data_IF_752211021022
#
_entry.id   IF_752211021022
#
_cell.length_a   1.000
_cell.length_b   1.000
_cell.length_c   1.000
_cell.angle_alpha   90.00
_cell.angle_beta   90.00
_cell.angle_gamma   90.00
#
_symmetry.space_group_name_H-M   'P 1'
#
loop_
_entity.id
_entity.type
_entity.pdbx_description
1 polymer ?
#
# COMPACT_ATOMS: atom_id res chain seq x y z
N UNK A 1 25.35 13.18 10.92
CA UNK A 1 26.52 14.51 10.43
C UNK A 1 25.58 14.79 9.25
N UNK A 2 25.96 15.93 8.85
CA UNK A 2 25.35 16.77 7.42
C UNK A 2 26.35 17.20 6.73
N UNK A 3 26.07 16.82 5.45
CA UNK A 3 27.39 17.98 4.31
C UNK A 3 25.83 18.65 3.38
N UNK A 4 26.43 19.95 3.37
CA UNK A 4 25.89 21.00 2.27
C UNK A 4 27.14 21.54 1.63
N UNK A 5 26.50 21.16 -0.09
CA UNK A 5 27.45 22.23 -0.84
C UNK A 5 26.39 23.02 -1.73
N UNK A 6 26.46 24.35 -1.60
CA UNK A 6 25.91 24.92 -2.01
C UNK A 6 26.57 26.61 -2.42
N UNK A 7 26.29 26.50 -4.03
CA UNK A 7 27.05 27.99 -4.78
C UNK A 7 28.58 28.00 -4.49
N UNK A 8 29.07 26.88 -4.41
CA UNK A 8 31.05 27.02 -3.88
C UNK A 8 31.07 27.07 -1.99
N UNK A 9 29.97 26.96 -1.62
CA UNK A 9 30.17 26.85 0.09
C UNK A 9 30.23 25.64 0.85
N UNK A 10 31.08 24.51 0.73
CA UNK A 10 31.52 23.27 1.47
C UNK A 10 30.95 23.36 2.78
N UNK A 11 29.89 22.98 3.54
CA UNK A 11 29.73 23.09 4.62
C UNK A 11 29.91 21.53 5.57
N UNK A 12 30.01 21.24 6.73
CA UNK A 12 29.55 19.82 7.81
C UNK A 12 29.49 20.67 8.77
N UNK A 13 28.37 19.64 9.46
CA UNK A 13 27.90 19.91 11.36
C UNK A 13 27.45 18.93 11.55
N UNK A 14 27.23 18.65 12.80
CA UNK A 14 26.97 17.29 13.76
C UNK A 14 25.52 17.31 14.05
N UNK A 15 24.68 16.67 14.27
CA UNK A 15 23.95 16.15 14.26
C UNK A 15 22.26 16.29 12.95
N UNK A 16 20.88 16.29 12.94
CA UNK A 16 20.30 16.27 12.36
C UNK A 16 19.47 17.25 11.16
N UNK A 17 19.97 18.66 12.06
CA UNK A 17 19.48 20.05 11.13
C UNK A 17 20.88 20.28 10.17
N UNK A 18 20.79 20.20 9.17
CA UNK A 18 21.42 21.00 7.69
C UNK A 18 21.44 22.83 8.08
N UNK A 19 22.87 23.22 8.49
CA UNK A 19 23.09 24.42 8.86
C UNK A 19 23.34 24.61 10.46
N UNK A 20 23.32 23.92 11.36
CA UNK A 20 23.45 24.07 12.51
C UNK A 20 24.76 23.22 13.31
N UNK A 21 25.24 23.37 14.19
CA UNK A 21 26.55 23.48 14.99
C UNK A 21 27.75 22.31 13.59
N UNK A 22 27.76 23.36 12.43
CA UNK A 22 28.71 23.59 11.50
C UNK A 22 30.41 23.58 12.50
N UNK A 23 31.14 22.34 12.10
CA UNK A 23 32.73 22.53 12.39
C UNK A 23 33.41 22.39 11.30
N UNK A 24 33.03 22.33 10.47
CA UNK A 24 33.84 22.61 9.12
C UNK A 24 33.31 23.65 7.85
N UNK A 25 33.71 24.40 6.95
CA UNK A 25 33.56 25.29 6.34
C UNK A 25 34.72 25.67 5.04
N UNK A 26 34.46 25.25 3.99
CA UNK A 26 35.47 25.72 2.83
C UNK A 26 34.12 26.33 1.76
N UNK A 27 35.33 27.81 1.61
CA UNK A 27 34.19 28.56 0.51
C UNK A 27 35.43 28.44 -0.93
N UNK A 28 34.58 27.85 -2.15
CA UNK A 28 35.48 27.35 -3.00
C UNK A 28 35.64 28.96 -3.96
N UNK A 29 36.70 29.62 -4.26
CA UNK A 29 36.99 30.52 -4.88
C UNK A 29 36.42 30.71 -6.17
N UNK A 30 36.05 29.58 -6.98
CA UNK A 30 35.74 29.52 -8.37
C UNK A 30 34.22 28.87 -8.54
N UNK A 31 32.97 29.21 -7.76
CA UNK A 31 32.14 28.56 -7.86
C UNK A 31 31.40 27.96 -9.19
N UNK A 32 31.08 26.52 -8.92
CA UNK A 32 30.40 25.45 -9.70
C UNK A 32 29.06 24.71 -8.76
N UNK A 33 28.48 24.00 -9.88
CA UNK A 33 27.57 23.22 -9.58
C UNK A 33 27.81 21.86 -8.95
N UNK A 34 27.25 21.40 -8.41
CA UNK A 34 27.88 19.74 -8.59
C UNK A 34 27.06 18.94 -8.38
N UNK A 35 27.10 18.14 -10.07
CA UNK A 35 26.55 17.30 -10.20
C UNK A 35 25.88 16.02 -10.11
N UNK A 36 26.89 15.61 -9.26
CA UNK A 36 27.05 14.13 -8.66
C UNK A 36 27.58 14.61 -7.62
N UNK A 37 26.98 13.39 -6.38
CA UNK A 37 27.85 13.16 -5.08
C UNK A 37 27.96 11.71 -5.07
N UNK A 38 29.01 11.26 -4.70
CA UNK A 38 29.66 10.05 -4.04
C UNK A 38 29.78 10.09 -2.87
N UNK A 39 29.48 8.83 -2.06
CA UNK A 39 29.95 8.96 -0.56
C UNK A 39 30.53 7.71 -0.58
N UNK A 40 31.82 7.48 0.37
CA UNK A 40 32.40 6.28 0.68
C UNK A 40 32.55 6.18 1.83
N UNK A 41 32.50 5.21 2.39
CA UNK A 41 32.60 5.25 4.02
C UNK A 41 33.61 3.70 4.10
N UNK A 42 34.54 3.90 5.69
CA UNK A 42 35.61 2.70 5.65
C UNK A 42 35.15 1.92 6.03
N UNK A 43 35.68 0.09 5.63
CA UNK A 43 34.99 -1.01 5.60
C UNK A 43 34.16 -1.11 7.39
N UNK A 44 33.19 -1.76 7.38
CA UNK A 44 32.36 -2.14 8.45
C UNK A 44 30.89 -0.90 8.89
N UNK A 45 31.19 0.05 8.27
CA UNK A 45 30.13 1.20 8.97
C UNK A 45 28.97 1.05 7.80
N UNK A 46 27.88 0.93 8.99
CA UNK A 46 26.50 0.71 8.07
C UNK A 46 25.80 2.19 8.54
N UNK A 47 25.09 2.70 7.42
CA UNK A 47 24.15 3.92 7.49
C UNK A 47 23.53 4.30 6.34
N UNK A 48 22.17 5.06 6.45
CA UNK A 48 21.29 5.62 5.66
C UNK A 48 21.89 7.00 5.33
N UNK A 49 22.15 6.88 3.56
CA UNK A 49 22.64 7.93 3.64
C UNK A 49 21.03 9.34 2.59
N UNK A 50 20.68 9.94 3.24
CA UNK A 50 19.63 10.94 2.84
C UNK A 50 20.17 12.04 1.91
N UNK A 51 20.72 11.87 0.56
CA UNK A 51 21.00 12.64 -0.46
C UNK A 51 19.59 14.22 -0.80
N UNK A 52 19.83 14.99 -0.11
CA UNK A 52 18.96 15.93 -0.42
C UNK A 52 19.71 16.95 -1.54
N UNK A 53 19.28 16.40 -3.14
CA UNK A 53 19.59 17.83 -4.18
C UNK A 53 18.53 18.51 -3.98
N UNK A 54 19.29 19.77 -4.15
CA UNK A 54 18.32 21.15 -4.44
C UNK A 54 17.58 21.06 -5.31
N UNK A 55 16.28 20.81 -5.62
CA UNK A 55 15.32 21.32 -6.24
C UNK A 55 15.14 22.40 -5.84
N UNK A 56 15.90 23.71 -6.60
CA UNK A 56 15.52 25.19 -6.39
C UNK A 56 14.99 25.43 -4.92
N UNK A 57 16.10 25.75 -4.12
CA UNK A 57 15.91 26.94 -3.48
C UNK A 57 15.26 27.90 -4.08
N UNK A 58 13.94 28.09 -3.62
CA UNK A 58 12.83 28.91 -4.37
C UNK A 58 11.86 28.12 -4.81
N UNK A 59 11.41 26.95 -4.65
CA UNK A 59 10.02 26.30 -4.25
C UNK A 59 9.85 26.22 -2.88
N UNK A 60 8.87 27.62 -2.37
CA UNK A 60 7.96 27.14 -0.85
C UNK A 60 7.34 25.95 -1.17
N UNK A 61 7.18 25.39 -1.75
CA UNK A 61 5.84 24.47 -2.37
C UNK A 61 6.65 22.72 -1.97
N UNK A 62 5.55 22.07 -1.84
CA UNK A 62 5.18 20.15 -2.11
C UNK A 62 6.41 20.35 -3.29
N UNK A 63 7.13 19.12 -2.85
CA UNK A 63 7.47 18.31 -4.22
C UNK A 63 6.76 17.36 -5.31
N UNK A 64 6.14 17.09 -4.45
CA UNK A 64 4.90 16.71 -5.80
C UNK A 64 3.64 17.69 -5.97
N UNK A 65 3.01 17.66 -7.10
CA UNK A 65 2.28 18.47 -7.49
C UNK A 65 0.50 18.32 -7.14
N UNK A 66 -0.26 19.44 -6.47
CA UNK A 66 -1.33 18.83 -6.45
C UNK A 66 -2.25 17.86 -7.36
N UNK A 67 -1.71 18.34 -8.50
CA UNK A 67 -2.68 17.28 -9.39
C UNK A 67 -1.26 16.57 -10.51
N UNK A 68 -1.46 15.22 -10.62
CA UNK A 68 -0.34 14.38 -10.99
C UNK A 68 -0.48 14.86 -12.28
N UNK A 69 1.27 14.92 -12.96
CA UNK A 69 0.87 15.67 -14.24
C UNK A 69 0.40 14.01 -15.04
N UNK A 70 -0.56 14.60 -15.97
CA UNK A 70 -1.36 13.70 -16.90
C UNK A 70 -0.42 12.82 -18.02
N UNK A 71 -0.27 11.50 -17.83
CA UNK A 71 0.98 10.76 -18.64
C UNK A 71 0.79 11.40 -19.68
N UNK A 72 1.76 11.81 -20.90
CA UNK A 72 1.85 12.15 -22.15
C UNK A 72 0.79 10.86 -22.80
N UNK A 73 -0.11 11.84 -24.24
CA UNK A 73 -0.75 10.81 -24.99
C UNK A 73 0.41 9.34 -25.72
N UNK A 74 -0.20 8.54 -25.26
CA UNK A 74 0.97 7.16 -25.97
C UNK A 74 1.75 6.74 -23.99
N UNK A 75 1.34 7.02 -23.38
CA UNK A 75 2.07 6.55 -21.93
C UNK A 75 2.09 5.11 -21.77
N UNK A 76 3.35 4.17 -21.95
CA UNK A 76 3.19 3.15 -21.83
C UNK A 76 2.64 2.44 -21.01
N UNK A 77 1.62 1.31 -21.23
CA UNK A 77 1.00 0.42 -20.86
C UNK A 77 1.71 -0.32 -20.86
N UNK A 78 2.45 -0.84 -19.67
CA UNK A 78 2.96 -1.54 -18.90
C UNK A 78 2.65 -3.51 -18.46
N UNK A 79 1.44 -3.14 -18.42
CA UNK A 79 0.25 -4.39 -17.89
C UNK A 79 -1.00 -3.84 -17.72
N UNK A 80 -1.76 -4.85 -16.65
CA UNK A 80 -3.20 -4.82 -16.13
C UNK A 80 -2.71 -4.48 -14.58
N UNK A 81 -3.48 -3.14 -14.27
CA UNK A 81 -3.43 -3.05 -13.03
C UNK A 81 -4.74 -3.88 -12.54
N UNK A 82 -4.68 -4.54 -11.10
CA UNK A 82 -6.21 -5.21 -10.49
C UNK A 82 -6.02 -4.58 -9.20
N UNK A 83 -7.13 -4.69 -8.31
CA UNK A 83 -7.26 -4.29 -7.40
C UNK A 83 -7.61 -2.91 -6.75
N UNK A 84 -7.86 -2.07 -7.64
CA UNK A 84 -8.87 -0.82 -7.12
C UNK A 84 -10.41 -0.74 -6.96
N UNK A 85 -10.75 -1.94 -6.85
CA UNK A 85 -11.92 -2.46 -6.26
C UNK A 85 -11.66 -4.59 -5.67
N UNK A 86 -12.79 -4.73 -4.83
CA UNK A 86 -12.62 -5.51 -4.78
C UNK A 86 -12.74 -6.80 -5.49
N UNK A 87 -13.62 -6.89 -6.65
CA UNK A 87 -13.58 -7.52 -7.48
C UNK A 87 -13.04 -7.38 -8.70
N UNK A 88 -12.24 -6.81 -8.78
CA UNK A 88 -11.45 -6.72 -9.43
C UNK A 88 -10.20 -7.80 -10.22
N UNK A 89 -10.50 -8.10 -11.72
CA UNK A 89 -10.16 -9.33 -12.32
C UNK A 89 -10.91 -9.31 -13.85
N UNK A 90 -9.85 -10.22 -14.33
CA UNK A 90 -10.24 -11.04 -15.87
C UNK A 90 -10.91 -12.14 -15.72
N UNK A 91 -11.51 -12.42 -16.68
CA UNK A 91 -12.27 -13.66 -16.83
C UNK A 91 -12.23 -13.73 -18.04
N UNK A 92 -11.86 -15.47 -18.27
CA UNK A 92 -11.65 -16.31 -19.96
C UNK A 92 -12.29 -17.89 -19.63
N UNK A 93 -12.95 -17.52 -20.91
CA UNK A 93 -13.94 -18.61 -20.90
C UNK A 93 -13.19 -20.19 -21.05
N UNK A 94 -11.78 -19.65 -22.02
CA UNK A 94 -10.77 -21.41 -22.27
C UNK A 94 -9.10 -21.09 -21.74
N UNK A 95 -8.71 -22.13 -22.11
CA UNK A 95 -7.28 -21.54 -22.03
C UNK A 95 -6.94 -22.38 -23.66
N UNK A 96 -5.70 -21.92 -24.12
CA UNK A 96 -4.86 -22.36 -24.97
C UNK A 96 -4.42 -23.84 -25.03
N UNK A 97 -4.57 -24.47 -24.03
CA UNK A 97 -4.08 -25.97 -24.52
C UNK A 97 -4.66 -26.82 -23.28
N UNK A 98 -4.90 -28.25 -23.32
CA UNK A 98 -5.18 -28.91 -22.37
C UNK A 98 -4.61 -28.39 -20.69
N UNK A 99 -5.55 -28.39 -19.75
CA UNK A 99 -4.77 -28.42 -18.04
C UNK A 99 -4.75 -29.39 -17.81
N UNK A 100 -5.73 -30.45 -18.38
CA UNK A 100 -6.16 -31.70 -17.23
C UNK A 100 -5.16 -32.95 -16.80
N UNK A 101 -4.10 -32.90 -17.86
CA UNK A 101 -2.94 -34.04 -16.74
C UNK A 101 -1.79 -32.92 -16.84
N UNK A 102 -1.75 -32.12 -17.82
CA UNK A 102 -0.06 -31.43 -17.45
C UNK A 102 -0.63 -29.89 -17.79
N UNK A 103 0.05 -29.26 -17.19
CA UNK A 103 0.28 -27.48 -18.03
C UNK A 103 1.03 -26.65 -17.34
N UNK A 104 1.64 -26.10 -17.90
CA UNK A 104 2.90 -24.98 -17.45
C UNK A 104 1.60 -23.55 -17.42
N UNK A 105 1.18 -22.62 -16.25
CA UNK A 105 0.95 -21.22 -16.67
C UNK A 105 2.27 -20.14 -16.25
N UNK A 106 2.29 -18.95 -16.96
CA UNK A 106 3.56 -18.33 -16.33
C UNK A 106 2.64 -17.06 -16.02
N UNK A 107 2.90 -16.21 -15.43
CA UNK A 107 2.70 -14.82 -15.28
C UNK A 107 3.37 -13.48 -14.57
N UNK A 108 3.88 -12.50 -15.12
CA UNK A 108 4.55 -11.65 -14.55
C UNK A 108 3.99 -10.48 -13.56
N UNK A 109 4.14 -10.73 -12.51
CA UNK A 109 3.69 -9.91 -11.59
C UNK A 109 4.42 -8.69 -10.67
N UNK A 110 3.80 -7.63 -10.59
CA UNK A 110 4.45 -6.51 -9.90
C UNK A 110 3.81 -6.01 -8.40
N UNK A 111 3.79 -6.40 -7.19
CA UNK A 111 3.07 -5.61 -6.15
C UNK A 111 4.02 -5.54 -4.70
N UNK A 112 3.43 -4.63 -4.30
CA UNK A 112 4.00 -4.69 -2.48
C UNK A 112 3.31 -4.73 -1.46
N UNK A 113 1.98 -5.10 -2.23
CA UNK A 113 0.62 -6.17 -1.08
C UNK A 113 0.61 -7.58 -0.67
N UNK A 114 0.52 -8.20 0.60
CA UNK A 114 1.30 -8.91 1.09
C UNK A 114 0.46 -10.25 0.30
N UNK A 115 -1.06 -10.08 -0.18
CA UNK A 115 -2.06 -10.96 -0.22
C UNK A 115 -3.11 -10.48 -1.52
N UNK A 116 -3.39 -12.14 -2.19
CA UNK A 116 -4.15 -11.57 -3.03
C UNK A 116 -4.21 -12.55 -4.80
N UNK A 117 -5.22 -13.18 -4.93
CA UNK A 117 -5.43 -14.00 -6.05
C UNK A 117 -4.77 -13.62 -7.31
N UNK A 118 -4.05 -14.23 -8.32
CA UNK A 118 -3.31 -13.99 -9.30
C UNK A 118 -3.91 -15.13 -10.00
N UNK A 119 -4.21 -16.00 -10.37
CA UNK A 119 -5.07 -16.82 -11.07
C UNK A 119 -5.66 -17.92 -10.32
N UNK A 120 -6.70 -18.18 -10.67
CA UNK A 120 -7.96 -19.26 -10.20
C UNK A 120 -8.91 -19.89 -11.02
N UNK A 121 -9.41 -21.48 -11.25
CA UNK A 121 -9.92 -22.13 -11.51
C UNK A 121 -10.52 -23.30 -11.08
N UNK A 122 -11.61 -23.57 -11.07
CA UNK A 122 -12.32 -24.42 -9.69
C UNK A 122 -13.85 -24.75 -10.97
N UNK A 123 -13.67 -26.16 -10.42
CA UNK A 123 -15.58 -27.20 -11.43
C UNK A 123 -16.34 -26.55 -10.17
N UNK A 124 -17.36 -27.03 -10.72
CA UNK A 124 -18.83 -26.47 -10.57
C UNK A 124 -19.01 -27.27 -8.91
N UNK A 125 -18.28 -28.00 -8.30
CA UNK A 125 -17.93 -28.76 -7.10
C UNK A 125 -17.58 -28.31 -6.28
N UNK A 126 -16.11 -27.58 -6.61
CA UNK A 126 -15.20 -26.97 -5.62
C UNK A 126 -14.15 -28.18 -5.51
N UNK A 127 -14.02 -29.43 -6.13
CA UNK A 127 -13.59 -30.53 -5.61
C UNK A 127 -11.72 -30.18 -6.82
N UNK A 128 -12.09 -30.11 -8.19
CA UNK A 128 -10.92 -29.56 -8.80
C UNK A 128 -10.22 -28.34 -9.03
N UNK A 129 -9.33 -27.84 -8.92
CA UNK A 129 -9.13 -26.64 -8.97
C UNK A 129 -7.62 -26.52 -9.37
N UNK A 130 -7.39 -25.40 -9.55
CA UNK A 130 -5.97 -24.51 -9.68
C UNK A 130 -6.36 -23.08 -9.44
N UNK A 131 -4.87 -22.74 -8.13
CA UNK A 131 -4.59 -21.52 -7.75
C UNK A 131 -3.81 -21.12 -7.51
N UNK A 132 -3.10 -20.09 -7.79
CA UNK A 132 -2.26 -19.28 -7.80
C UNK A 132 -2.34 -17.75 -6.92
N UNK A 133 -2.08 -17.52 -6.13
CA UNK A 133 -2.24 -16.76 -5.07
C UNK A 133 -0.81 -16.44 -4.18
N UNK A 134 -0.74 -15.09 -3.90
CA UNK A 134 -0.23 -14.44 -2.74
C UNK A 134 -0.67 -14.45 -1.19
N UNK A 135 0.18 -15.27 -0.47
CA UNK A 135 -0.26 -14.58 1.19
C UNK A 135 1.09 -14.36 2.26
N UNK A 136 0.82 -13.13 2.88
CA UNK A 136 2.05 -13.06 3.33
C UNK A 136 3.11 -12.76 2.62
N UNK A 137 2.95 -12.27 1.31
CA UNK A 137 4.22 -11.95 0.38
C UNK A 137 4.72 -13.18 -0.42
N UNK A 138 4.12 -14.11 0.14
CA UNK A 138 4.59 -15.51 0.14
C UNK A 138 4.12 -16.50 -1.29
N UNK A 139 4.38 -16.78 -2.37
CA UNK A 139 4.10 -17.29 -3.45
C UNK A 139 3.19 -18.89 -3.19
N UNK A 140 1.97 -18.85 -3.52
CA UNK A 140 1.20 -20.45 -3.14
C UNK A 140 0.20 -21.28 -4.58
N UNK A 141 1.05 -21.63 -4.66
CA UNK A 141 0.35 -23.06 -5.98
C UNK A 141 -0.47 -23.94 -5.49
N UNK A 142 -1.92 -24.09 -5.00
CA UNK A 142 -2.61 -25.08 -4.79
C UNK A 142 -3.30 -25.54 -6.10
N UNK A 143 -3.33 -26.84 -5.98
CA UNK A 143 -4.21 -27.85 -7.06
C UNK A 143 -4.97 -29.24 -6.25
N UNK A 144 -5.99 -29.56 -6.72
CA UNK A 144 -6.59 -30.33 -6.58
C UNK A 144 -7.33 -31.73 -7.72
N UNK A 145 -6.71 -32.47 -7.52
CA UNK A 145 -6.90 -33.12 -8.68
C UNK A 145 -8.04 -34.46 -8.98
N UNK A 146 -9.13 -34.09 -7.44
CA UNK A 146 -10.43 -34.97 -7.16
C UNK A 146 -9.90 -36.42 -5.74
N UNK A 147 -8.66 -35.84 -5.44
CA UNK A 147 -8.42 -36.80 -4.47
C UNK A 147 -7.89 -36.29 -3.34
N UNK A 148 -7.61 -35.26 -3.66
CA UNK A 148 -7.14 -34.50 -2.07
C UNK A 148 -6.06 -33.52 -2.53
N UNK A 149 -5.92 -32.14 -1.93
CA UNK A 149 -5.40 -31.11 -2.42
C UNK A 149 -3.55 -31.03 -2.28
N UNK A 150 -2.75 -30.74 -2.99
CA UNK A 150 -1.46 -30.21 -2.87
C UNK A 150 -1.45 -28.51 -2.88
N UNK A 151 -0.56 -27.93 -1.78
CA UNK A 151 -0.24 -26.49 -1.49
C UNK A 151 0.99 -26.59 -1.55
N UNK A 152 1.70 -25.57 -2.54
CA UNK A 152 3.35 -25.19 -2.57
C UNK A 152 3.80 -24.19 -2.64
N UNK A 153 4.39 -23.67 -1.51
CA UNK A 153 4.67 -22.36 -0.65
C UNK A 153 6.18 -22.40 -1.04
N UNK A 154 6.29 -20.67 -1.72
CA UNK A 154 7.50 -19.96 -1.71
C UNK A 154 8.62 -20.09 -0.29
N UNK A 155 9.63 -20.41 -0.14
CA UNK A 155 10.59 -19.70 1.10
C UNK A 155 10.26 -18.64 1.05
N UNK A 156 10.93 -17.66 -0.22
CA UNK A 156 10.66 -16.26 0.13
C UNK A 156 9.41 -15.14 -0.26
N UNK A 157 9.50 -13.98 -0.11
CA UNK A 157 8.70 -13.04 -0.49
C UNK A 157 9.34 -12.01 -2.32
N UNK A 158 7.83 -11.92 -2.51
CA UNK A 158 7.96 -11.70 -3.30
C UNK A 158 7.10 -10.47 -3.86
N UNK A 159 7.00 -9.29 -2.47
CA UNK A 159 6.07 -8.48 -3.23
C UNK A 159 7.28 -6.42 -2.17
N UNK A 160 8.45 -6.84 -3.23
CA UNK A 160 9.06 -5.92 -3.35
C UNK A 160 8.88 -4.49 -3.74
N UNK A 161 8.17 -4.59 -4.94
CA UNK A 161 7.35 -3.64 -5.84
C UNK A 161 8.19 -3.92 -7.67
N UNK A 162 9.66 -4.78 -7.12
CA UNK A 162 9.75 -5.26 -8.48
C UNK A 162 9.26 -6.10 -9.26
N UNK A 163 9.03 -6.56 -11.04
CA UNK A 163 8.84 -7.36 -11.17
C UNK A 163 9.42 -9.05 -11.36
N UNK A 164 8.54 -9.68 -10.84
CA UNK A 164 8.94 -11.21 -10.89
C UNK A 164 7.93 -11.92 -11.46
N UNK A 165 8.41 -12.80 -12.19
CA UNK A 165 8.34 -14.26 -13.20
C UNK A 165 7.75 -15.10 -12.35
N UNK A 166 6.58 -15.41 -12.26
CA UNK A 166 5.48 -16.37 -11.67
C UNK A 166 5.60 -17.73 -12.81
N UNK A 167 5.86 -19.20 -12.20
CA UNK A 167 5.83 -20.11 -13.20
C UNK A 167 5.15 -21.15 -12.15
N UNK A 168 4.10 -21.86 -12.59
CA UNK A 168 3.64 -23.01 -12.12
C UNK A 168 3.43 -24.07 -13.10
N UNK A 169 4.03 -25.44 -12.99
CA UNK A 169 4.05 -26.46 -14.02
C UNK A 169 3.22 -27.58 -13.16
N UNK A 170 2.56 -28.53 -13.68
CA UNK A 170 1.79 -29.30 -13.06
C UNK A 170 2.28 -31.21 -14.28
N UNK A 171 2.63 -32.18 -13.86
CA UNK A 171 2.48 -33.41 -14.18
C UNK A 171 1.84 -34.26 -13.64
N UNK A 172 0.78 -34.72 -14.07
CA UNK A 172 -0.18 -36.00 -13.08
C UNK A 172 -0.11 -35.58 -11.39
N UNK A 173 -0.18 -35.77 -10.80
CA UNK A 173 0.16 -35.33 -9.59
C UNK A 173 1.09 -34.77 -9.02
N UNK A 174 2.36 -34.37 -9.73
CA UNK A 174 3.44 -33.23 -9.43
C UNK A 174 3.28 -32.38 -9.77
N UNK A 175 3.52 -30.77 -8.37
CA UNK A 175 3.11 -29.60 -9.11
C UNK A 175 4.86 -29.32 -8.74
N UNK A 176 5.05 -27.96 -9.86
CA UNK A 176 6.15 -27.04 -9.20
C UNK A 176 6.14 -26.18 -9.08
N UNK A 177 6.60 -25.31 -8.11
CA UNK A 177 6.75 -23.46 -8.53
C UNK A 177 8.42 -23.04 -8.68
N UNK A 178 7.88 -22.23 -9.67
CA UNK A 178 9.02 -21.07 -10.09
C UNK A 178 9.04 -19.67 -9.81
N UNK A 179 10.36 -19.16 -9.60
CA UNK A 179 10.02 -17.37 -9.37
C UNK A 179 11.07 -16.97 -9.93
N UNK A 180 11.50 -16.22 -11.06
CA UNK A 180 12.81 -15.89 -11.96
C UNK A 180 12.97 -16.54 -12.44
N UNK A 181 12.72 -17.67 -13.07
CA UNK A 181 13.26 -19.23 -13.97
C UNK A 181 14.16 -20.47 -12.86
N UNK A 182 14.25 -19.90 -11.11
CA UNK A 182 14.36 -20.84 -10.45
C UNK A 182 13.33 -21.41 -10.04
N UNK A 183 13.65 -23.00 -9.57
CA UNK A 183 12.69 -23.98 -8.73
C UNK A 183 12.49 -23.68 -7.70
N UNK A 184 11.49 -23.06 -6.93
CA UNK A 184 11.75 -21.97 -5.60
C UNK A 184 11.01 -23.76 -4.79
N UNK A 185 9.79 -24.37 -5.09
CA UNK A 185 8.94 -25.36 -4.14
C UNK A 185 8.58 -26.40 -5.27
N UNK A 186 8.24 -27.49 -4.70
CA UNK A 186 7.38 -28.47 -5.44
C UNK A 186 6.37 -29.46 -4.22
N UNK A 187 5.98 -29.99 -4.79
CA UNK A 187 5.01 -31.33 -3.98
C UNK A 187 4.23 -32.12 -4.89
N UNK A 188 3.18 -32.63 -4.45
CA UNK A 188 2.33 -34.04 -4.97
C UNK A 188 0.56 -33.25 -4.15
N UNK A 189 -0.31 -33.47 -4.95
CA UNK A 189 -1.53 -33.96 -4.74
C UNK A 189 -1.60 -35.46 -4.04
N UNK A 190 -2.95 -35.41 -2.91
CA UNK A 190 -3.31 -36.83 -2.44
C UNK A 190 -3.96 -37.66 -3.06
N UNK A 191 -3.82 -38.87 -2.59
CA UNK A 191 -4.51 -39.75 -3.46
C UNK A 191 -3.91 -40.38 -4.83
N UNK A 192 -4.84 -40.70 -5.61
CA UNK A 192 -4.78 -41.22 -6.49
C UNK A 192 -5.10 -40.69 -8.11
N UNK A 193 -5.43 -39.89 -7.69
CA UNK A 193 -6.12 -38.91 -9.26
C UNK A 193 -5.05 -38.16 -9.57
N UNK A 194 -5.73 -38.00 -11.32
CA UNK A 194 -4.15 -37.40 -11.96
C UNK A 194 -4.76 -36.59 -12.83
N UNK A 195 -5.84 -36.21 -13.29
CA UNK A 195 -6.63 -35.59 -13.67
C UNK A 195 -7.22 -33.92 -13.44
N UNK A 196 -7.48 -33.03 -13.91
CA UNK A 196 -8.63 -31.87 -13.00
C UNK A 196 -9.55 -31.62 -14.27
N UNK A 197 -10.48 -31.31 -13.49
CA UNK A 197 -12.23 -31.24 -14.91
C UNK A 197 -12.57 -29.94 -14.18
N UNK A 198 -12.18 -29.08 -14.50
CA UNK A 198 -12.67 -27.60 -14.07
C UNK A 198 -13.68 -27.29 -14.92
N UNK A 199 -14.56 -27.69 -16.27
CA UNK A 199 -14.77 -27.85 -17.29
C UNK A 199 -14.90 -26.61 -18.15
N UNK A 200 -16.13 -25.92 -18.56
CA UNK A 200 -15.69 -24.62 -19.24
C UNK A 200 -16.21 -23.47 -18.90
N UNK A 201 -14.43 -23.02 -18.39
CA UNK A 201 -14.43 -21.76 -17.45
C UNK A 201 -15.74 -21.37 -16.38
N UNK A 202 -15.29 -19.79 -15.94
CA UNK A 202 -14.35 -18.96 -16.39
C UNK A 202 -13.19 -19.63 -15.09
N UNK A 203 -11.79 -18.94 -16.22
CA UNK A 203 -10.49 -18.88 -15.66
C UNK A 203 -10.34 -17.41 -15.05
N UNK A 204 -10.08 -17.45 -13.90
CA UNK A 204 -9.85 -15.92 -13.54
C UNK A 204 -8.45 -15.57 -13.18
N UNK A 205 -7.89 -13.82 -13.30
CA UNK A 205 -6.87 -13.50 -13.20
C UNK A 205 -6.99 -12.00 -12.25
N UNK A 206 -6.02 -12.24 -11.30
CA UNK A 206 -5.93 -10.68 -10.46
C UNK A 206 -7.09 -10.64 -9.57
N UNK A 207 -8.40 -11.71 -9.78
CA UNK A 207 -9.45 -11.39 -8.51
C UNK A 207 -10.40 -12.39 -9.04
N UNK A 208 -11.62 -12.20 -8.35
CA UNK A 208 -12.89 -13.43 -8.24
C UNK A 208 -13.98 -12.73 -8.38
N UNK A 209 -15.21 -13.25 -8.92
CA UNK A 209 -16.31 -12.68 -8.96
C UNK A 209 -16.87 -12.95 -7.16
N UNK A 210 -18.56 -12.40 -6.82
CA UNK A 210 -18.68 -12.35 -5.70
C UNK A 210 -19.11 -13.46 -5.37
N UNK A 211 -20.29 -14.34 -6.44
CA UNK A 211 -19.84 -15.91 -6.41
C UNK A 211 -19.07 -16.89 -6.14
N UNK A 212 -18.73 -16.83 -7.22
CA UNK A 212 -17.18 -17.55 -7.16
C UNK A 212 -16.32 -17.37 -5.78
N UNK A 213 -16.07 -16.03 -5.54
CA UNK A 213 -15.05 -15.61 -4.21
C UNK A 213 -15.62 -16.32 -2.87
N UNK A 214 -17.08 -16.75 -2.36
CA UNK A 214 -17.47 -16.87 -1.24
C UNK A 214 -17.54 -18.97 -1.48
N UNK A 215 -17.03 -19.57 -3.04
CA UNK A 215 -16.61 -21.09 -3.15
C UNK A 215 -15.40 -21.39 -2.58
N UNK A 216 -14.45 -19.95 -3.07
CA UNK A 216 -13.20 -20.21 -2.91
C UNK A 216 -12.63 -20.03 -1.38
N UNK A 217 -13.60 -19.43 0.11
CA UNK A 217 -13.08 -18.96 0.85
C UNK A 217 -12.20 -20.66 1.62
N UNK A 218 -12.67 -21.90 1.66
CA UNK A 218 -11.97 -23.29 1.89
C UNK A 218 -10.65 -23.39 0.90
N UNK A 219 -10.85 -22.71 -0.09
CA UNK A 219 -9.22 -22.91 -1.06
C UNK A 219 -8.16 -21.85 -0.33
N UNK A 220 -8.66 -20.75 -0.63
CA UNK A 220 -7.80 -19.66 -0.65
C UNK A 220 -7.57 -19.03 1.06
N UNK A 221 -8.30 -18.71 1.58
CA UNK A 221 -8.75 -18.48 3.10
C UNK A 221 -8.42 -17.01 3.28
N UNK A 222 -7.36 -15.99 4.00
CA UNK A 222 -7.33 -15.28 3.76
C UNK A 222 -6.95 -14.55 2.53
N UNK A 223 -6.43 -15.35 1.49
CA UNK A 223 -5.95 -14.92 -0.03
C UNK A 223 -7.28 -14.81 -0.68
N UNK A 224 -8.29 -14.75 -0.12
CA UNK A 224 -9.43 -14.64 -1.10
C UNK A 224 -9.60 -13.16 -1.18
N UNK A 225 -8.99 -12.48 -1.96
CA UNK A 225 -9.25 -11.11 -2.09
C UNK A 225 -8.60 -10.66 -3.62
N UNK A 226 -9.13 -9.73 -4.08
CA UNK A 226 -8.39 -8.98 -5.56
C UNK A 226 -6.69 -8.88 -5.11
N UNK A 227 -6.04 -9.26 -6.45
CA UNK A 227 -4.39 -8.51 -6.32
C UNK A 227 -4.60 -7.33 -6.30
N UNK A 228 -3.98 -6.81 -5.73
CA UNK A 228 -3.89 -5.39 -5.20
C UNK A 228 -2.28 -5.25 -6.27
N UNK A 229 -2.00 -4.62 -7.55
CA UNK A 229 -0.60 -4.85 -8.21
C UNK A 229 -1.03 -4.86 -9.85
N UNK A 230 0.03 -5.05 -10.35
CA UNK A 230 0.25 -5.23 -11.82
C UNK A 230 0.66 -6.83 -12.53
N UNK A 231 -0.19 -7.01 -13.12
CA UNK A 231 0.20 -8.61 -14.02
C UNK A 231 0.15 -8.47 -15.50
N UNK A 232 0.93 -8.85 -16.04
CA UNK A 232 1.13 -9.36 -17.65
C UNK A 232 1.89 -10.33 -17.79
N UNK A 233 1.99 -10.89 -18.91
CA UNK A 233 2.39 -11.38 -19.94
C UNK A 233 1.99 -13.19 -19.10
N UNK A 234 0.57 -13.17 -19.50
CA UNK A 234 -0.44 -14.66 -18.48
C UNK A 234 -0.03 -15.61 -19.62
N UNK A 235 0.39 -16.97 -19.73
CA UNK A 235 0.66 -17.89 -20.99
C UNK A 235 0.20 -19.25 -20.08
N UNK A 236 0.07 -19.84 -20.72
CA UNK A 236 -0.17 -21.45 -20.80
C UNK A 236 0.63 -21.98 -22.13
N UNK A 237 1.85 -23.29 -21.60
CA UNK A 237 2.94 -23.28 -22.08
C UNK A 237 3.54 -22.42 -23.44
N UNK A 238 3.49 -21.43 -22.54
CA UNK A 238 4.14 -20.32 -23.77
C UNK A 238 3.72 -19.27 -24.71
N UNK A 239 2.01 -19.82 -24.92
CA UNK A 239 0.96 -19.02 -25.67
C UNK A 239 0.09 -18.05 -24.68
N UNK A 240 0.02 -17.12 -25.13
CA UNK A 240 -0.86 -16.12 -24.80
C UNK A 240 -1.96 -16.53 -24.35
N UNK A 241 -3.01 -16.26 -23.32
CA UNK A 241 -4.20 -16.54 -23.40
C UNK A 241 -5.40 -15.85 -24.13
N UNK A 242 -4.67 -14.60 -24.73
CA UNK A 242 -5.40 -13.94 -25.75
C UNK A 242 -6.38 -12.66 -24.81
N UNK A 243 -7.36 -12.11 -25.21
CA UNK A 243 -8.28 -11.28 -24.09
C UNK A 243 -9.32 -11.87 -23.95
N UNK A 244 -9.09 -10.95 -22.41
CA UNK A 244 -10.36 -11.59 -21.07
C UNK A 244 -11.67 -11.29 -22.16
N UNK A 245 -12.69 -12.30 -21.76
CA UNK A 245 -14.05 -12.55 -22.16
C UNK A 245 -14.77 -11.66 -21.29
N UNK A 246 -14.27 -10.73 -20.08
CA UNK A 246 -14.82 -10.08 -19.39
C UNK A 246 -13.87 -9.71 -18.47
N UNK A 247 -13.71 -8.25 -18.33
CA UNK A 247 -12.70 -6.81 -17.09
C UNK A 247 -13.33 -6.14 -16.67
N UNK A 248 -13.17 -6.31 -15.25
CA UNK A 248 -13.77 -6.17 -14.29
C UNK A 248 -13.14 -4.69 -13.47
N UNK A 249 -12.98 -3.79 -13.09
CA UNK A 249 -12.27 -3.02 -12.15
C UNK A 249 -10.71 -2.91 -12.44
N UNK A 250 -10.79 -3.31 -14.01
CA UNK A 250 -9.08 -3.48 -14.12
C UNK A 250 -8.64 -2.09 -15.08
N UNK A 251 -7.76 -1.73 -15.05
CA UNK A 251 -7.15 -0.06 -16.09
C UNK A 251 -5.41 -0.80 -16.32
N UNK A 252 -4.95 0.03 -17.26
CA UNK A 252 -3.55 0.30 -18.18
C UNK A 252 -2.82 0.26 -16.36
N UNK A 253 -1.50 -0.47 -16.13
CA UNK A 253 -0.56 -0.59 -15.64
C UNK A 253 0.44 0.48 -16.03
N UNK A 254 0.80 1.25 -15.35
CA UNK A 254 1.71 2.45 -15.90
C UNK A 254 3.07 2.66 -14.79
N UNK A 255 4.30 2.99 -15.24
CA UNK A 255 5.60 3.26 -14.12
C UNK A 255 5.33 4.00 -13.56
N UNK A 256 4.37 5.15 -13.34
CA UNK A 256 4.73 6.27 -12.62
C UNK A 256 3.32 6.41 -11.30
N UNK A 257 3.00 4.65 -11.27
CA UNK A 257 2.19 4.49 -10.26
C UNK A 257 2.77 3.53 -9.24
N UNK A 258 2.52 4.25 -7.75
CA UNK A 258 3.45 2.67 -6.96
C UNK A 258 2.28 2.43 -6.23
N UNK A 259 2.27 1.88 -5.45
CA UNK A 259 1.25 1.05 -4.36
C UNK A 259 0.80 2.45 -2.71
N UNK A 260 -0.30 2.98 -3.23
CA UNK A 260 -0.90 3.51 -2.11
C UNK A 260 -2.48 3.60 -2.68
N UNK A 261 -3.14 4.34 -1.85
CA UNK A 261 -4.25 5.24 -1.91
C UNK A 261 -4.22 6.38 -2.35
N UNK A 262 -4.55 6.94 -3.10
CA UNK A 262 -4.63 8.38 -3.82
C UNK A 262 -5.87 9.41 -3.91
N UNK A 263 -5.55 10.13 -2.58
CA UNK A 263 -6.99 11.30 -2.32
C UNK A 263 -6.37 12.38 -3.62
N UNK A 264 -7.23 12.55 -4.36
CA UNK A 264 -7.17 13.91 -5.47
C UNK A 264 -7.31 15.35 -4.81
N UNK A 265 -6.89 16.24 -5.36
CA UNK A 265 -7.47 17.53 -4.89
C UNK A 265 -8.61 18.20 -5.26
N UNK A 266 -9.50 17.15 -5.87
CA UNK A 266 -10.44 17.61 -6.30
C UNK A 266 -11.69 16.98 -4.81
N UNK A 267 -10.75 16.25 -3.98
CA UNK A 267 -11.35 15.61 -2.67
C UNK A 267 -12.00 14.34 -3.10
N UNK A 268 -12.80 13.55 -1.78
CA UNK A 268 -12.87 12.51 -1.66
C UNK A 268 -12.43 11.83 -0.37
N UNK A 269 -12.90 10.68 0.14
CA UNK A 269 -12.35 9.80 1.42
C UNK A 269 -12.81 8.69 1.06
N UNK A 270 -12.01 8.14 1.80
CA UNK A 270 -12.20 6.34 2.10
C UNK A 270 -13.30 6.38 3.46
N UNK A 271 -14.42 5.67 3.44
CA UNK A 271 -14.51 5.24 4.91
C UNK A 271 -14.78 3.33 4.81
N UNK A 272 -13.81 3.26 5.90
CA UNK A 272 -13.71 2.19 6.25
C UNK A 272 -14.23 1.19 7.14
N UNK A 273 -15.42 1.88 8.24
CA UNK A 273 -15.84 1.73 8.94
C UNK A 273 -17.06 2.39 8.82
N UNK A 274 -18.32 1.26 8.80
CA UNK A 274 -19.76 1.96 9.45
C UNK A 274 -19.80 2.62 10.72
N UNK A 275 -19.24 2.08 11.41
CA UNK A 275 -19.11 2.24 13.11
C UNK A 275 -17.81 1.59 14.16
N UNK A 276 -17.17 2.40 14.19
CA UNK A 276 -15.59 2.43 15.24
C UNK A 276 -15.58 2.79 15.96
N UNK A 277 -15.04 2.47 16.98
CA UNK A 277 -14.75 2.13 18.37
C UNK A 277 -13.60 2.19 18.93
N UNK A 278 -13.16 3.90 19.53
CA UNK A 278 -12.02 4.33 19.74
C UNK A 278 -11.64 3.60 21.07
N UNK A 279 -12.42 4.05 21.98
CA UNK A 279 -12.89 3.49 23.23
C UNK A 279 -11.56 4.07 24.74
N UNK A 280 -10.73 3.09 24.81
CA UNK A 280 -9.94 3.21 26.18
C UNK A 280 -8.58 3.26 25.25
N UNK A 281 -8.77 2.26 24.40
CA UNK A 281 -6.62 2.24 24.39
C UNK A 281 -6.74 2.40 22.67
N UNK A 282 -6.36 2.70 21.81
CA UNK A 282 -5.83 2.35 20.22
C UNK A 282 -4.80 2.64 19.84
N UNK A 283 -3.85 1.82 19.09
CA UNK A 283 -2.96 1.71 18.29
C UNK A 283 -3.03 2.15 17.22
N UNK A 284 -2.30 2.96 16.19
CA UNK A 284 -2.78 3.93 14.69
C UNK A 284 -1.81 3.79 14.21
N UNK A 285 -1.02 3.14 13.65
CA UNK A 285 0.18 3.24 12.64
C UNK A 285 -0.16 3.59 10.69
N UNK A 286 0.31 4.71 10.35
CA UNK A 286 -0.35 4.81 8.60
C UNK A 286 0.93 5.46 7.96
N UNK A 287 1.15 5.19 6.61
CA UNK A 287 2.06 5.49 5.84
C UNK A 287 1.56 6.53 4.89
N UNK A 288 1.99 7.81 4.84
CA UNK A 288 1.22 8.98 4.17
C UNK A 288 2.60 9.67 3.09
N UNK A 289 2.23 10.11 2.22
CA UNK A 289 2.94 10.56 1.23
C UNK A 289 1.98 12.01 0.39
N UNK A 290 2.37 13.01 1.25
CA UNK A 290 1.24 14.28 0.97
C UNK A 290 1.92 15.00 -0.23
N UNK A 291 1.13 15.63 -0.73
CA UNK A 291 1.23 16.85 -1.56
C UNK A 291 0.84 18.10 -1.78
N UNK A 292 0.19 18.72 -0.42
CA UNK A 292 -0.04 19.57 -0.07
C UNK A 292 0.78 19.24 2.17
N UNK A 293 0.59 20.89 2.23
CA UNK A 293 0.92 20.92 3.71
C UNK A 293 -0.37 21.00 4.76
N UNK A 294 -1.53 20.28 4.27
CA UNK A 294 -3.04 20.56 5.02
C UNK A 294 -3.59 19.78 4.56
N UNK A 295 -4.43 18.93 5.51
CA UNK A 295 -5.30 17.33 5.39
C UNK A 295 -5.14 17.16 6.00
N UNK A 296 -6.85 16.29 6.29
CA UNK A 296 -7.57 15.30 7.64
C UNK A 296 -7.22 14.00 7.15
N UNK A 297 -5.94 13.12 7.76
CA UNK A 297 -5.48 11.65 7.66
C UNK A 297 -6.34 11.03 7.86
N UNK A 298 -7.02 11.18 9.04
CA UNK A 298 -8.33 9.99 9.57
C UNK A 298 -8.97 10.49 10.75
N UNK A 299 -10.12 10.20 10.42
CA UNK A 299 -10.75 10.95 11.42
C UNK A 299 -12.40 10.35 11.90
N UNK A 300 -12.79 9.82 13.22
CA UNK A 300 -14.07 9.35 13.81
C UNK A 300 -14.54 10.51 15.06
N UNK A 301 -15.53 11.16 14.62
CA UNK A 301 -16.18 11.63 15.43
C UNK A 301 -17.51 11.08 16.03
N UNK A 302 -18.00 11.30 17.36
CA UNK A 302 -19.13 10.94 17.56
C UNK A 302 -20.50 12.46 17.23
N UNK A 303 -21.70 12.14 17.18
CA UNK A 303 -22.38 13.31 17.44
C UNK A 303 -22.54 13.74 18.66
N UNK A 304 -22.22 13.18 20.12
CA UNK A 304 -21.94 13.52 21.34
C UNK A 304 -20.73 14.33 21.75
N UNK A 305 -19.84 14.40 20.65
CA UNK A 305 -18.42 15.62 20.83
C UNK A 305 -17.20 14.69 20.79
N UNK A 306 -17.29 13.38 21.19
CA UNK A 306 -15.85 12.63 21.49
C UNK A 306 -15.58 12.35 20.34
N UNK A 307 -14.12 12.42 19.81
CA UNK A 307 -13.71 12.55 18.72
C UNK A 307 -12.00 11.38 18.36
N UNK A 308 -11.78 11.43 17.47
CA UNK A 308 -10.45 10.54 17.65
C UNK A 308 -9.76 11.42 15.90
N UNK A 309 -9.04 12.58 16.08
CA UNK A 309 -8.71 13.09 14.29
C UNK A 309 -6.58 13.20 14.34
N UNK A 310 -6.41 12.99 13.19
CA UNK A 310 -5.39 13.08 12.75
C UNK A 310 -5.19 13.93 11.84
N UNK A 311 -4.45 15.26 11.90
CA UNK A 311 -4.39 16.09 10.75
C UNK A 311 -2.77 16.38 10.32
N UNK A 312 -2.72 16.68 9.01
CA UNK A 312 -1.58 17.90 8.94
C UNK A 312 -2.06 18.96 8.73
N UNK A 313 -1.20 20.02 9.25
CA UNK A 313 -1.97 21.27 9.44
C UNK A 313 -0.62 22.19 9.61
N UNK A 314 -0.31 23.45 7.86
CA UNK A 314 1.13 23.49 8.10
C UNK A 314 2.51 22.66 8.22
N UNK A 315 2.19 21.70 7.68
CA UNK A 315 3.03 21.22 7.54
C UNK A 315 3.44 20.13 8.92
N UNK A 316 2.78 20.57 10.00
CA UNK A 316 2.70 19.70 11.34
C UNK A 316 2.10 18.69 11.07
N UNK A 317 2.47 17.40 11.98
CA UNK A 317 0.66 16.58 12.55
C UNK A 317 0.57 16.77 13.75
N UNK A 318 -0.66 16.78 14.02
CA UNK A 318 -1.81 17.01 14.65
C UNK A 318 -2.16 15.81 15.19
N UNK A 319 -2.34 15.05 16.12
CA UNK A 319 -3.26 13.84 16.93
C UNK A 319 -3.78 14.56 17.64
N UNK A 320 -5.09 14.36 17.73
CA UNK A 320 -5.92 14.78 18.64
C UNK A 320 -7.14 13.50 18.97
N UNK A 321 -7.40 13.33 20.92
CA UNK A 321 -8.50 12.67 21.34
C UNK A 321 -9.11 13.55 22.25
N UNK A 322 -10.49 13.48 22.01
CA UNK A 322 -11.98 13.98 23.09
C UNK A 322 -12.40 12.92 23.74
N UNK A 323 -12.90 13.08 24.71
CA UNK A 323 -13.05 12.06 25.85
C UNK A 323 -14.14 12.42 26.64
N UNK A 324 -14.79 13.57 25.84
CA UNK A 324 -15.79 14.32 26.85
C UNK A 324 -15.47 15.11 27.65
N UNK A 325 -14.67 15.38 27.85
CA UNK A 325 -13.66 16.19 28.87
C UNK A 325 -12.38 17.37 28.76
N UNK A 326 -12.80 17.45 27.40
CA UNK A 326 -11.77 18.72 26.42
C UNK A 326 -10.43 17.32 25.85
N UNK A 327 -9.86 18.10 24.79
CA UNK A 327 -9.48 17.90 23.51
C UNK A 327 -8.02 17.19 24.28
N UNK A 328 -7.37 15.97 24.26
CA UNK A 328 -6.08 15.63 24.31
C UNK A 328 -5.55 15.81 22.78
N UNK A 329 -4.21 16.58 23.14
CA UNK A 329 -3.59 17.02 21.61
C UNK A 329 -1.84 16.95 21.72
N UNK A 330 -1.34 15.90 21.10
CA UNK A 330 -0.12 15.66 20.38
C UNK A 330 0.26 16.40 19.20
N UNK A 331 1.38 17.21 18.72
CA UNK A 331 1.83 17.81 17.90
C UNK A 331 3.54 17.53 17.41
N UNK A 332 3.43 16.84 16.31
CA UNK A 332 4.74 17.04 15.77
C UNK A 332 5.14 18.04 15.17
N UNK A 333 6.21 18.81 15.14
CA UNK A 333 6.72 20.04 14.49
C UNK A 333 8.30 19.43 13.62
N UNK A 334 7.98 19.56 12.55
CA UNK A 334 9.31 18.82 11.37
C UNK A 334 10.13 19.98 11.61
N UNK A 335 11.69 19.91 11.50
CA UNK A 335 12.59 21.09 11.31
C UNK A 335 12.35 21.75 10.30
N UNK A 336 11.41 21.27 9.02
CA UNK A 336 10.80 22.78 8.13
C UNK A 336 9.07 21.77 7.53
N UNK A 337 8.36 22.86 7.24
CA UNK A 337 7.56 22.67 6.52
C UNK A 337 6.95 21.89 5.75
N UNK A 338 7.72 21.34 4.69
CA UNK A 338 8.00 20.54 3.59
C UNK A 338 8.82 19.43 3.82
N UNK A 339 9.20 19.25 4.71
CA UNK A 339 10.02 17.85 5.59
C UNK A 339 9.04 16.78 4.97
N UNK A 340 7.57 16.99 5.62
CA UNK A 340 6.67 15.73 5.35
C UNK A 340 6.04 15.70 3.71
N UNK A 341 6.11 16.39 3.08
CA UNK A 341 5.32 16.85 1.88
C UNK A 341 6.78 17.01 0.64
N UNK A 342 7.88 16.47 0.79
CA UNK A 342 9.10 15.70 -0.11
C UNK A 342 9.09 14.99 -0.86
N UNK A 343 7.49 14.12 -0.88
CA UNK A 343 7.38 12.89 -2.01
C UNK A 343 8.36 11.59 -2.08
N UNK A 344 8.22 11.54 -0.69
CA UNK A 344 9.20 10.56 0.23
C UNK A 344 7.82 10.13 1.33
N UNK A 345 7.39 8.67 1.17
CA UNK A 345 6.52 7.95 2.31
C UNK A 345 7.39 8.27 3.50
N UNK A 346 6.18 8.99 4.76
CA UNK A 346 6.64 9.00 5.98
C UNK A 346 5.12 8.46 7.19
N UNK A 347 5.97 7.49 8.04
CA UNK A 347 4.92 6.76 8.72
C UNK A 347 4.44 7.52 10.04
N UNK A 348 3.31 7.65 10.65
CA UNK A 348 2.73 8.33 11.24
C UNK A 348 2.19 7.21 12.76
N UNK A 349 2.85 7.13 13.86
CA UNK A 349 1.98 6.26 14.48
C UNK A 349 1.65 7.13 16.07
N UNK A 350 0.19 6.97 16.23
CA UNK A 350 -0.40 7.60 17.73
C UNK A 350 -0.67 6.32 18.37
N UNK A 351 -1.01 6.44 19.37
CA UNK A 351 -1.33 5.63 20.40
C UNK A 351 -2.01 6.51 21.26
N UNK A 352 -3.53 5.88 21.53
CA UNK A 352 -3.99 6.66 22.53
C UNK A 352 -4.30 5.85 23.69
N UNK A 353 -3.91 6.17 24.71
CA UNK A 353 -4.29 5.65 26.04
C UNK A 353 -4.91 5.84 27.29
N UNK A 354 -5.89 5.70 27.42
CA UNK A 354 -6.67 6.27 28.38
C UNK A 354 -6.65 7.81 27.76
N UNK A 355 -6.63 8.78 28.99
CA UNK A 355 -5.63 10.33 28.99
C UNK A 355 -4.61 10.51 28.26
N UNK A 356 -4.05 9.35 27.40
CA UNK A 356 -2.12 10.06 26.94
C UNK A 356 -2.84 10.11 25.50
N UNK A 357 -2.51 10.72 24.63
CA UNK A 357 -2.01 10.60 23.10
C UNK A 357 -0.77 10.90 22.92
N UNK A 358 -0.29 9.60 22.69
CA UNK A 358 1.43 9.97 22.02
C UNK A 358 1.44 9.87 20.29
N UNK A 359 2.43 10.59 20.14
CA UNK A 359 2.21 10.99 18.27
C UNK A 359 3.76 10.62 18.32
N UNK A 360 4.40 10.12 17.22
CA UNK A 360 5.57 9.79 16.54
C UNK A 360 5.51 9.62 14.75
N UNK A 361 6.34 10.54 14.55
CA UNK A 361 6.72 10.53 12.95
C UNK A 361 8.20 9.87 12.43
N UNK A 362 7.83 9.59 11.75
CA UNK A 362 9.39 8.58 11.33
C UNK A 362 10.18 7.84 12.50
N UNK A 363 9.42 7.23 13.49
CA UNK A 363 10.36 6.91 14.59
C UNK A 363 10.46 8.40 15.45
N UNK A 364 10.24 9.04 15.22
CA UNK A 364 10.86 10.48 16.06
C UNK A 364 9.09 10.67 17.00
N UNK A 365 9.73 11.01 18.43
CA UNK A 365 8.54 11.29 19.16
C UNK A 365 7.92 12.46 19.50
N UNK A 366 6.74 12.94 19.33
CA UNK A 366 6.52 14.51 19.67
C UNK A 366 6.39 14.09 21.41
N UNK A 367 6.07 15.28 21.90
CA UNK A 367 5.33 15.58 23.54
C UNK A 367 4.43 15.03 23.44
N UNK A 368 3.78 13.63 24.67
CA UNK A 368 2.52 13.76 24.40
C UNK A 368 1.56 14.42 25.06
N UNK A 369 0.50 14.53 24.54
CA UNK A 369 -0.80 14.79 25.22
C UNK A 369 -1.24 14.32 26.56
N UNK A 370 -1.29 14.87 27.24
CA UNK A 370 -2.78 14.62 28.66
C UNK A 370 -3.45 15.35 28.74
N UNK A 371 -4.86 14.93 29.19
CA UNK A 371 -5.98 15.06 29.01
C UNK A 371 -6.40 15.10 30.90
N UNK A 372 -7.68 15.32 31.58
CA UNK A 372 -8.08 15.73 32.24
C UNK A 372 -8.36 14.01 32.79
N UNK A 373 -8.41 13.63 34.42
CA UNK A 373 -8.94 12.94 34.82
C UNK A 373 -10.42 12.61 34.90
N UNK A 374 -11.01 11.64 35.03
CA UNK A 374 -12.58 11.28 35.01
C UNK A 374 -13.19 10.75 33.77
N UNK A 375 -13.08 10.93 32.68
CA UNK A 375 -13.59 10.71 31.61
C UNK A 375 -11.81 10.19 30.69
N UNK A 376 -12.08 8.62 30.17
CA UNK A 376 -10.81 8.15 29.90
C UNK A 376 -11.03 7.41 28.19
N UNK A 377 -12.30 6.80 27.94
CA UNK A 377 -12.79 6.66 27.00
C UNK A 377 -13.30 7.65 25.61
N UNK A 378 -13.13 7.12 24.90
CA UNK A 378 -13.04 7.69 23.52
C UNK A 378 -14.46 7.06 23.23
N UNK A 379 -15.69 7.22 23.52
CA UNK A 379 -17.35 6.97 22.84
C UNK A 379 -17.75 7.08 21.81
N UNK A 380 -17.08 6.35 20.89
CA UNK A 380 -17.30 6.86 19.64
C UNK A 380 -18.22 5.53 19.16
N UNK A 381 -19.00 5.63 18.28
CA UNK A 381 -19.97 4.13 17.42
C UNK A 381 -20.43 4.64 15.90
N UNK A 382 -19.18 5.30 15.38
CA UNK A 382 -19.43 6.27 14.33
C UNK A 382 -18.63 5.93 12.90
N UNK A 383 -18.48 6.00 11.71
CA UNK A 383 -17.48 6.01 10.72
C UNK A 383 -16.07 6.16 10.88
N UNK A 384 -15.26 5.80 10.61
CA UNK A 384 -14.07 5.84 10.88
C UNK A 384 -13.41 6.33 8.65
N UNK A 385 -13.10 7.35 8.48
CA UNK A 385 -12.72 8.17 7.49
C UNK A 385 -11.67 7.89 7.48
N UNK A 386 -10.65 8.14 6.12
CA UNK A 386 -9.84 8.66 5.81
C UNK A 386 -8.82 9.46 4.71
N UNK A 387 -7.91 10.41 4.75
CA UNK A 387 -7.96 11.70 3.53
C UNK A 387 -8.98 12.42 3.49
N UNK A 388 -9.92 12.73 4.04
CA UNK A 388 -10.99 13.24 3.83
C UNK A 388 -12.49 12.86 4.94
N UNK A 389 -13.44 13.89 4.93
CA UNK A 389 -14.66 13.89 5.79
C UNK A 389 -15.67 14.09 5.11
N UNK A 390 -17.03 13.95 5.23
CA UNK A 390 -18.22 14.68 4.79
C UNK A 390 -18.82 15.37 5.79
N UNK A 391 -19.24 16.56 5.35
CA UNK A 391 -19.67 17.56 6.06
C UNK A 391 -20.33 18.11 7.54
N UNK A 392 -21.13 16.46 7.11
CA UNK A 392 -22.16 15.92 8.28
C UNK A 392 -21.16 15.69 9.73
N UNK A 393 -20.50 15.18 9.46
CA UNK A 393 -19.38 14.30 10.36
C UNK A 393 -17.68 15.07 10.36
N UNK A 394 -18.11 16.03 9.91
CA UNK A 394 -16.87 17.04 10.44
C UNK A 394 -16.73 17.18 12.27
N UNK A 395 -15.21 17.49 12.63
CA UNK A 395 -15.22 17.25 13.87
C UNK A 395 -15.64 19.50 14.28
N UNK A 396 -16.08 19.70 15.20
CA UNK A 396 -16.79 21.38 14.84
C UNK A 396 -15.21 22.10 15.34
N UNK A 397 -14.24 21.70 16.03
CA UNK A 397 -12.75 22.40 16.82
C UNK A 397 -11.70 21.93 15.47
N UNK A 398 -11.68 21.56 15.04
CA UNK A 398 -10.51 20.88 13.84
C UNK A 398 -9.42 22.05 13.47
N UNK A 399 -8.28 22.24 12.98
CA UNK A 399 -7.34 22.87 13.13
C UNK A 399 -7.28 23.36 11.36
N UNK A 400 -8.41 22.47 10.77
CA UNK A 400 -8.35 21.86 9.05
C UNK A 400 -9.45 21.86 8.76
N UNK A 401 -10.26 22.09 7.95
CA UNK A 401 -11.09 21.69 6.81
C UNK A 401 -11.07 20.90 5.53
N UNK A 402 -9.68 21.24 5.15
CA UNK A 402 -9.05 21.03 3.86
C UNK A 402 -8.65 19.43 3.71
N UNK A 403 -9.16 18.80 2.67
CA UNK A 403 -9.31 17.26 2.49
C UNK A 403 -7.64 17.02 2.55
N UNK A 404 -7.21 15.95 2.68
CA UNK A 404 -5.73 15.30 2.26
C UNK A 404 -5.62 15.40 0.42
N UNK A 405 -4.16 15.86 0.60
CA UNK A 405 -3.94 15.44 -1.03
C UNK A 405 -2.90 14.60 -1.24
N UNK A 406 -2.52 13.83 -1.71
CA UNK A 406 -1.84 12.76 -1.61
C UNK A 406 -2.11 11.04 -1.20
N UNK A 407 -1.09 10.30 -1.18
CA UNK A 407 -1.17 9.11 -0.95
C UNK A 407 -1.34 8.53 0.36
N UNK A 408 -2.21 7.82 0.80
CA UNK A 408 -2.27 6.71 1.59
C UNK A 408 -1.80 5.65 2.11
N UNK A 409 -1.25 4.77 2.89
CA UNK A 409 -1.00 2.76 3.06
C UNK A 409 -0.51 2.76 4.10
N UNK A 410 -0.60 1.58 4.32
CA UNK A 410 -0.17 0.71 5.83
C UNK A 410 -0.50 0.82 6.85
N UNK A 411 -2.10 1.78 6.71
CA UNK A 411 -2.67 1.35 8.04
C UNK A 411 -3.14 -0.02 8.64
N UNK A 412 -2.81 0.85 9.66
CA UNK A 412 -2.40 -0.52 10.80
C UNK A 412 -3.49 0.25 12.25
N UNK A 413 -4.49 -0.76 12.70
CA UNK A 413 -5.08 -0.79 14.16
C UNK A 413 -5.26 -1.58 15.09
N UNK A 414 -4.64 -1.32 16.16
CA UNK A 414 -4.09 -2.31 17.30
C UNK A 414 -3.72 -3.43 16.86
N UNK A 415 -2.36 -2.86 16.01
CA UNK A 415 -0.80 -3.76 15.03
C UNK A 415 -2.10 -4.53 14.16
N UNK A 416 -2.93 -4.88 13.87
CA UNK A 416 -4.01 -5.34 12.67
C UNK A 416 -3.91 -4.45 11.32
N UNK A 417 -3.29 -4.99 10.06
CA UNK A 417 -3.21 -4.49 8.74
C UNK A 417 -5.11 -4.05 8.50
N UNK A 418 -4.88 -2.77 7.63
CA UNK A 418 -6.25 -2.78 7.37
C UNK A 418 -6.22 -2.55 6.25
N UNK A 419 -7.10 -3.60 5.10
CA UNK A 419 -7.16 -3.13 3.78
C UNK A 419 -8.17 -2.37 3.46
N UNK A 420 -7.12 -1.16 2.34
CA UNK A 420 -7.97 -0.10 2.37
C UNK A 420 -9.02 -0.33 0.55
N UNK A 421 -8.34 -1.65 0.07
CA UNK A 421 -9.61 -1.87 -1.42
C UNK A 421 -10.80 -2.07 -0.99
N UNK A 422 -11.11 -2.58 0.38
CA UNK A 422 -12.65 -2.60 0.41
C UNK A 422 -13.27 -1.37 1.19
N UNK A 423 -12.21 -0.63 1.33
CA UNK A 423 -13.35 0.81 1.46
C UNK A 423 -13.94 1.36 0.82
N UNK A 424 -15.22 1.87 0.96
CA UNK A 424 -16.38 2.48 0.40
C UNK A 424 -15.77 4.10 0.19
N UNK A 425 -15.83 4.42 -1.36
CA UNK A 425 -15.08 5.48 -1.69
C UNK A 425 -15.88 6.53 -2.09
N UNK A 426 -15.45 8.17 -1.58
CA UNK A 426 -16.23 8.88 -2.18
C UNK A 426 -15.58 9.69 -3.44
N UNK A 427 -15.75 10.63 -4.22
CA UNK A 427 -15.02 11.25 -5.10
C UNK A 427 -14.10 10.21 -5.96
N UNK A 428 -12.97 10.51 -6.82
CA UNK A 428 -12.25 10.09 -7.79
C UNK A 428 -11.33 9.66 -6.73
N UNK A 429 -11.29 8.92 -5.52
CA UNK A 429 -9.96 8.14 -4.73
C UNK A 429 -9.82 6.81 -5.39
N UNK A 430 -8.38 6.67 -5.37
CA UNK A 430 -7.93 5.98 -6.36
C UNK A 430 -6.92 4.76 -5.51
N UNK A 431 -7.85 3.66 -4.94
CA UNK A 431 -6.90 2.37 -4.35
C UNK A 431 -6.53 1.89 -4.50
N UNK A 432 -5.17 1.21 -4.26
CA UNK A 432 -3.95 1.02 -4.54
C UNK A 432 -3.37 1.49 -6.11
N UNK A 433 -3.44 2.57 -5.85
CA UNK A 433 -2.94 3.34 -6.95
C UNK A 433 -2.24 4.86 -6.60
N UNK A 434 -1.07 4.78 -6.39
CA UNK A 434 -0.73 6.42 -6.17
C UNK A 434 0.49 7.16 -7.14
N UNK A 435 0.02 7.96 -8.03
CA UNK A 435 0.82 8.29 -8.81
C UNK A 435 1.79 8.71 -8.02
N UNK A 436 3.48 8.83 -8.69
CA UNK A 436 4.56 9.41 -8.54
C UNK A 436 4.62 10.65 -8.97
N UNK A 437 4.48 11.24 -9.59
CA UNK A 437 4.80 12.09 -10.73
C UNK A 437 4.05 13.19 -10.05
#
# INVERSE_FOLDING_TARGET
FWIDWTGGNFRVGKGSNVGRNTFMTYDDSRRFRSDYVGVSTYDGVTGNWIIIRDTVIGKQTCALPLVPAVPEEGAVVIGTRFGRQADSRHEYESVPDSYKIRFNFTVEMRTTGTTGVLFFAVDGRSIDYIALYMQNGKILFAFNCGSGPAVIESEDTYNDGEWHKVRIERDQRRGFLYVDDKKVAEGASQGRSRSINIGAGPFYVGGLSPEVSKKAIGILGDANQGFAGCLRNFTQNKKLLGEPTSSVGTEGCRENVEVGSFIPASGGHLKLYDAFKVGLDLDITVDIKPRSRDGVILSVASSKGDYLLIQLVDGNITAEADNGNGTITATYYPPSKNLLCNGMWHSIEVKKAKNLVALSVDGTGATPGIGLTGVSSTDTNDPLYLGGVPAEDLVPRRHTTKQYVGCIRNLKLNRKNQNLAIASTTGEVQVNSCPTN
#
